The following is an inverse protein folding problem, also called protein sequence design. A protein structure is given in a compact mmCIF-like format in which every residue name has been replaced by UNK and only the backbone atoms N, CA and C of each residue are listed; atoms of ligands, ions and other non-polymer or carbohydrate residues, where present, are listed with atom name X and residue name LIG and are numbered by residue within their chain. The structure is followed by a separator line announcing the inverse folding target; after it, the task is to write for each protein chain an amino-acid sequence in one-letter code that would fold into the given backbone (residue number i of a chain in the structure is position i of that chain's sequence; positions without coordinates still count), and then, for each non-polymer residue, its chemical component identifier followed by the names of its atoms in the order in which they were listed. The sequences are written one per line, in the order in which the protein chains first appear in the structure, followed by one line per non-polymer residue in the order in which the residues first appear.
data_IF_721116447141
#
_entry.id   IF_721116447141
#
_cell.length_a   1.000
_cell.length_b   1.000
_cell.length_c   1.000
_cell.angle_alpha   90.00
_cell.angle_beta   90.00
_cell.angle_gamma   90.00
#
_symmetry.space_group_name_H-M   'P 1'
#
loop_
_entity.id
_entity.type
_entity.pdbx_description
1 polymer ?
#
# COMPACT_ATOMS: atom_id res chain seq x y z
N UNK A 1 11.38 -30.67 -15.22
CA UNK A 1 11.38 -29.01 -15.72
C UNK A 1 9.82 -27.97 -15.09
N UNK A 2 10.58 -27.40 -13.72
CA UNK A 2 9.42 -26.89 -13.12
C UNK A 2 10.06 -25.18 -13.54
N UNK A 3 8.58 -24.58 -13.37
CA UNK A 3 8.69 -22.97 -13.70
C UNK A 3 9.08 -22.23 -12.43
N UNK A 4 9.90 -20.77 -12.15
CA UNK A 4 10.32 -20.63 -11.04
C UNK A 4 10.02 -19.11 -11.51
N UNK A 5 9.15 -18.14 -10.46
CA UNK A 5 9.52 -16.82 -10.64
C UNK A 5 10.55 -16.23 -10.04
N UNK A 6 11.34 -15.09 -10.80
CA UNK A 6 12.41 -14.61 -10.55
C UNK A 6 12.42 -13.37 -10.27
N UNK A 7 12.76 -12.54 -9.09
CA UNK A 7 12.69 -11.22 -9.33
C UNK A 7 14.55 -10.79 -8.53
N UNK A 8 14.95 -9.99 -8.92
CA UNK A 8 16.44 -9.34 -8.13
C UNK A 8 16.27 -8.14 -8.64
N UNK A 9 17.28 -7.29 -7.24
CA UNK A 9 17.27 -5.85 -7.62
C UNK A 9 18.42 -5.59 -6.92
N UNK A 10 19.05 -3.99 -7.30
CA UNK A 10 20.32 -3.88 -6.79
C UNK A 10 20.45 -2.27 -6.21
N UNK A 11 20.08 -2.05 -5.40
CA UNK A 11 20.52 -0.37 -5.33
C UNK A 11 18.70 0.26 -4.95
N UNK A 12 17.88 -0.33 -5.07
CA UNK A 12 16.29 -0.03 -5.03
C UNK A 12 15.83 -0.53 -6.57
N UNK A 13 16.96 -0.98 -7.32
CA UNK A 13 16.47 -0.77 -9.28
C UNK A 13 15.84 -2.26 -9.28
N UNK A 14 14.86 -2.44 -9.59
CA UNK A 14 14.91 -4.06 -10.67
C UNK A 14 15.62 -4.59 -11.55
N UNK A 15 16.55 -5.07 -11.51
CA UNK A 15 17.46 -5.54 -12.63
C UNK A 15 17.19 -6.97 -13.57
N UNK A 16 15.87 -7.70 -13.19
CA UNK A 16 15.46 -8.95 -13.21
C UNK A 16 14.20 -9.29 -13.01
N UNK A 17 13.39 -9.32 -13.15
CA UNK A 17 11.42 -9.82 -13.11
C UNK A 17 11.23 -10.48 -14.15
N UNK A 18 11.45 -11.84 -14.32
CA UNK A 18 11.05 -12.60 -15.33
C UNK A 18 10.75 -14.11 -15.24
N UNK A 19 10.12 -15.16 -15.45
CA UNK A 19 9.80 -16.34 -14.98
C UNK A 19 10.97 -17.42 -15.83
N UNK A 20 11.26 -18.30 -15.33
CA UNK A 20 12.58 -19.55 -15.91
C UNK A 20 11.89 -20.59 -15.65
N UNK A 21 12.08 -21.28 -17.00
CA UNK A 21 12.30 -23.07 -16.45
C UNK A 21 13.21 -23.31 -16.42
N UNK A 22 13.64 -24.25 -15.05
CA UNK A 22 14.52 -25.14 -14.95
C UNK A 22 13.79 -26.13 -14.07
N UNK A 23 15.11 -27.24 -13.69
CA UNK A 23 14.62 -28.32 -12.73
C UNK A 23 15.04 -28.39 -11.52
N UNK A 24 15.73 -27.07 -10.85
CA UNK A 24 16.18 -26.82 -9.48
C UNK A 24 16.26 -25.32 -9.52
N UNK A 25 15.95 -24.64 -8.34
CA UNK A 25 16.67 -23.61 -7.42
C UNK A 25 17.48 -22.95 -8.02
N UNK A 26 18.63 -23.92 -7.76
CA UNK A 26 19.97 -23.65 -7.97
C UNK A 26 19.73 -22.97 -9.74
N UNK A 27 19.69 -23.99 -10.60
CA UNK A 27 19.75 -23.95 -12.19
C UNK A 27 19.37 -22.79 -12.16
N UNK A 28 18.12 -22.55 -11.57
CA UNK A 28 16.69 -20.92 -12.60
C UNK A 28 17.91 -19.87 -11.76
N UNK A 29 18.58 -20.06 -10.35
CA UNK A 29 19.62 -19.07 -9.83
C UNK A 29 20.96 -19.01 -10.81
N UNK A 30 21.27 -19.92 -11.29
CA UNK A 30 22.68 -19.60 -12.12
C UNK A 30 22.09 -19.35 -13.87
N UNK A 31 20.66 -19.53 -14.34
CA UNK A 31 20.42 -19.19 -15.66
C UNK A 31 20.29 -17.63 -15.14
N UNK A 32 19.43 -17.50 -14.31
CA UNK A 32 19.26 -15.63 -13.95
C UNK A 32 20.76 -15.33 -13.63
N UNK A 33 21.38 -15.54 -13.29
CA UNK A 33 22.98 -15.13 -13.16
C UNK A 33 23.28 -14.56 -14.63
N UNK A 34 22.81 -16.06 -15.61
CA UNK A 34 23.65 -15.70 -16.87
C UNK A 34 23.03 -14.82 -17.70
N UNK A 35 21.95 -14.17 -17.61
CA UNK A 35 20.89 -13.78 -17.40
C UNK A 35 20.94 -12.10 -17.71
N UNK A 36 21.45 -11.80 -16.53
CA UNK A 36 21.68 -10.56 -15.76
C UNK A 36 23.21 -9.93 -16.61
N UNK A 37 23.60 -11.14 -17.34
CA UNK A 37 25.44 -10.90 -17.71
C UNK A 37 26.72 -10.83 -16.28
N UNK A 38 26.13 -11.22 -15.43
CA UNK A 38 26.97 -11.18 -14.01
C UNK A 38 27.59 -12.23 -13.79
N UNK A 39 28.70 -11.89 -13.42
CA UNK A 39 29.77 -13.18 -12.97
C UNK A 39 29.32 -13.46 -11.54
N UNK A 40 28.63 -12.27 -10.39
CA UNK A 40 28.31 -12.88 -9.46
C UNK A 40 27.03 -12.34 -8.69
N UNK A 41 26.06 -12.51 -7.51
CA UNK A 41 24.97 -11.80 -7.28
C UNK A 41 25.33 -10.96 -5.98
N UNK A 42 26.91 -10.74 -5.65
CA UNK A 42 27.13 -10.01 -4.98
C UNK A 42 26.69 -8.52 -5.06
N UNK A 43 25.63 -8.12 -3.58
CA UNK A 43 25.27 -6.97 -3.62
C UNK A 43 23.95 -6.77 -4.50
N UNK A 44 23.54 -7.82 -4.94
CA UNK A 44 21.86 -8.18 -5.70
C UNK A 44 20.82 -8.75 -4.05
N UNK A 45 20.05 -7.87 -4.39
CA UNK A 45 18.94 -8.75 -3.27
C UNK A 45 17.76 -9.51 -4.68
N UNK A 46 17.59 -11.02 -4.21
CA UNK A 46 16.92 -12.10 -5.11
C UNK A 46 15.88 -12.80 -4.65
N UNK A 47 14.97 -12.94 -5.05
CA UNK A 47 14.15 -14.21 -4.66
C UNK A 47 13.50 -15.49 -5.39
N UNK A 48 13.71 -16.39 -5.36
CA UNK A 48 13.18 -17.55 -5.97
C UNK A 48 12.31 -18.32 -5.64
N UNK A 49 10.85 -18.09 -6.49
CA UNK A 49 9.52 -19.24 -5.94
C UNK A 49 9.22 -19.76 -7.66
N UNK A 50 9.31 -21.16 -6.59
CA UNK A 50 8.77 -22.16 -7.59
C UNK A 50 7.31 -22.02 -7.80
N UNK A 51 6.74 -21.79 -9.53
CA UNK A 51 5.54 -21.81 -9.14
C UNK A 51 5.04 -23.59 -9.47
N UNK A 52 3.49 -23.74 -8.94
CA UNK A 52 3.30 -25.13 -8.81
C UNK A 52 2.18 -24.98 -10.08
N UNK A 53 2.53 -25.72 -11.29
CA UNK A 53 2.00 -25.73 -12.80
C UNK A 53 1.28 -26.64 -12.22
N UNK A 54 1.59 -27.98 -12.09
CA UNK A 54 0.72 -28.75 -11.47
C UNK A 54 -0.33 -28.51 -10.96
N UNK A 55 -0.43 -28.32 -9.85
CA UNK A 55 -1.66 -27.93 -9.28
C UNK A 55 -2.73 -27.06 -9.57
N UNK A 56 -1.82 -25.92 -10.48
CA UNK A 56 -2.73 -24.86 -11.22
C UNK A 56 -3.48 -25.71 -12.69
N UNK A 57 -2.81 -26.48 -13.36
CA UNK A 57 -3.27 -27.48 -14.53
C UNK A 57 -4.41 -28.35 -13.99
N UNK A 58 -4.31 -28.99 -12.78
CA UNK A 58 -5.34 -29.98 -11.99
C UNK A 58 -6.90 -28.95 -12.05
N UNK A 59 -6.45 -28.24 -10.96
CA UNK A 59 -7.10 -26.71 -10.66
C UNK A 59 -8.32 -26.62 -11.71
N UNK A 60 -7.73 -25.89 -13.14
CA UNK A 60 -8.65 -25.02 -14.46
C UNK A 60 -8.88 -26.59 -14.83
N UNK A 61 -8.06 -28.29 -15.23
CA UNK A 61 -9.01 -29.43 -15.58
C UNK A 61 -10.28 -29.04 -14.61
N UNK A 62 -10.42 -29.53 -13.55
CA UNK A 62 -11.16 -29.76 -12.74
C UNK A 62 -12.49 -28.60 -12.80
N UNK A 63 -12.17 -27.32 -12.64
CA UNK A 63 -13.03 -26.39 -13.29
C UNK A 63 -13.62 -26.14 -14.79
N UNK A 64 -12.96 -26.73 -15.79
CA UNK A 64 -13.35 -26.91 -17.10
C UNK A 64 -14.36 -27.91 -16.96
N UNK A 65 -14.37 -29.22 -16.43
CA UNK A 65 -14.73 -30.19 -16.17
C UNK A 65 -16.18 -29.80 -15.63
N UNK A 66 -16.20 -29.27 -14.73
CA UNK A 66 -17.30 -28.83 -13.89
C UNK A 66 -18.44 -27.75 -14.41
N UNK A 67 -17.68 -26.90 -15.17
CA UNK A 67 -18.38 -25.63 -16.43
C UNK A 67 -19.16 -26.89 -17.73
N UNK A 68 -18.39 -27.34 -18.29
CA UNK A 68 -18.77 -28.08 -18.60
C UNK A 68 -20.02 -28.93 -18.98
N UNK A 69 -19.90 -29.86 -17.62
CA UNK A 69 -21.09 -30.60 -17.06
C UNK A 69 -22.26 -29.85 -16.59
N UNK A 70 -22.11 -28.39 -16.26
CA UNK A 70 -22.89 -27.71 -16.06
C UNK A 70 -23.74 -27.01 -17.61
N UNK A 71 -23.30 -26.55 -18.16
CA UNK A 71 -23.69 -26.66 -19.51
C UNK A 71 -24.01 -27.02 -20.40
N UNK A 72 -23.70 -29.02 -20.20
CA UNK A 72 -24.71 -30.36 -20.70
C UNK A 72 -26.19 -30.41 -20.07
N UNK A 73 -26.11 -30.17 -18.50
CA UNK A 73 -27.07 -29.65 -17.65
C UNK A 73 -28.04 -28.58 -18.03
N UNK A 74 -27.99 -28.05 -18.62
CA UNK A 74 -29.03 -26.41 -19.27
C UNK A 74 -28.56 -25.14 -18.35
N UNK A 75 -27.57 -26.16 -17.35
CA UNK A 75 -27.64 -25.20 -16.35
C UNK A 75 -26.32 -23.83 -16.25
N UNK A 76 -27.14 -22.56 -17.07
CA UNK A 76 -26.07 -21.57 -17.29
C UNK A 76 -24.83 -21.00 -16.42
N UNK A 77 -23.74 -20.84 -16.62
CA UNK A 77 -22.54 -20.42 -15.97
C UNK A 77 -23.61 -18.77 -15.35
N UNK A 78 -23.33 -18.68 -13.91
CA UNK A 78 -23.88 -18.17 -13.06
C UNK A 78 -22.66 -16.60 -13.28
N UNK A 79 -23.63 -15.52 -13.70
CA UNK A 79 -22.87 -14.65 -14.21
C UNK A 79 -22.57 -13.80 -12.84
N UNK A 80 -21.88 -13.00 -12.74
CA UNK A 80 -21.30 -11.96 -11.71
C UNK A 80 -22.01 -11.68 -11.49
N UNK A 81 -23.35 -11.06 -11.79
CA UNK A 81 -24.91 -10.20 -11.69
C UNK A 81 -25.28 -11.13 -10.94
N UNK A 82 -25.77 -12.67 -11.08
CA UNK A 82 -26.59 -13.22 -10.83
C UNK A 82 -25.84 -14.09 -9.39
N UNK A 83 -24.30 -13.70 -8.82
CA UNK A 83 -23.77 -13.88 -7.66
C UNK A 83 -24.12 -12.76 -6.59
N UNK A 84 -24.25 -11.65 -7.15
CA UNK A 84 -24.14 -10.08 -6.89
C UNK A 84 -25.77 -10.13 -6.43
N UNK A 85 -27.15 -10.80 -7.22
CA UNK A 85 -28.05 -10.26 -7.05
C UNK A 85 -28.52 -10.65 -5.71
N UNK A 86 -28.62 -12.15 -5.10
CA UNK A 86 -28.89 -12.20 -3.68
C UNK A 86 -28.22 -11.16 -3.08
N UNK A 87 -26.77 -11.08 -2.65
CA UNK A 87 -26.05 -9.98 -1.71
C UNK A 87 -27.22 -8.75 -1.53
N UNK A 88 -26.95 -7.99 -3.15
CA UNK A 88 -27.79 -6.86 -3.42
C UNK A 88 -28.78 -7.02 -2.99
N UNK A 89 -29.90 -7.64 -3.22
CA UNK A 89 -31.55 -8.04 -2.62
C UNK A 89 -31.58 -7.69 -1.13
N UNK A 90 -30.68 -8.84 -0.44
CA UNK A 90 -30.57 -8.40 0.95
C UNK A 90 -30.00 -6.98 1.67
N UNK A 91 -29.15 -6.57 1.06
CA UNK A 91 -28.83 -4.86 1.14
C UNK A 91 -29.92 -3.89 1.64
N UNK A 92 -30.85 -4.60 -0.16
CA UNK A 92 -31.67 -3.58 0.10
C UNK A 92 -32.71 -3.39 0.39
N UNK A 93 -33.15 -5.05 1.08
CA UNK A 93 -34.45 -5.34 2.08
C UNK A 93 -33.91 -4.52 3.42
N UNK A 94 -32.40 -4.28 4.16
CA UNK A 94 -32.02 -4.12 5.28
C UNK A 94 -31.83 -2.67 4.83
N UNK A 95 -31.89 -1.88 3.73
CA UNK A 95 -31.64 -0.55 3.87
C UNK A 95 -33.27 0.06 4.28
N UNK A 96 -34.40 -0.77 3.06
CA UNK A 96 -36.07 -0.24 3.45
C UNK A 96 -36.49 -1.04 4.98
N UNK A 97 -35.93 -1.59 5.79
CA UNK A 97 -36.55 -1.73 7.02
C UNK A 97 -36.04 -0.97 7.87
N UNK A 98 -34.97 -0.23 7.90
CA UNK A 98 -34.39 0.77 8.28
C UNK A 98 -35.15 2.18 7.96
N UNK A 99 -35.20 2.58 6.97
CA UNK A 99 -36.13 3.38 6.74
C UNK A 99 -37.47 3.55 6.98
N UNK A 100 -37.98 2.54 7.55
CA UNK A 100 -39.34 2.17 7.95
C UNK A 100 -39.60 2.45 9.22
N UNK A 101 -38.70 1.72 10.21
CA UNK A 101 -38.35 2.30 11.54
C UNK A 101 -38.10 3.76 11.74
N UNK A 102 -37.31 4.46 10.92
CA UNK A 102 -36.86 6.02 10.96
C UNK A 102 -38.51 6.63 10.81
N UNK A 103 -39.32 6.68 9.87
CA UNK A 103 -40.95 6.64 9.67
C UNK A 103 -41.93 6.82 10.91
N UNK A 104 -41.86 4.97 11.11
CA UNK A 104 -42.55 5.00 12.42
C UNK A 104 -42.11 5.45 13.44
N UNK A 105 -41.04 6.00 14.25
CA UNK A 105 -40.03 6.97 15.09
C UNK A 105 -40.67 8.29 14.78
N UNK A 106 -41.15 8.81 13.24
CA UNK A 106 -41.27 10.39 13.47
C UNK A 106 -43.10 10.47 13.18
N UNK A 107 -43.66 9.42 13.57
CA UNK A 107 -45.28 9.41 13.99
C UNK A 107 -45.50 9.75 15.46
N UNK A 108 -44.95 9.84 16.13
CA UNK A 108 -45.00 10.14 17.74
C UNK A 108 -45.67 11.61 18.30
N UNK A 109 -46.73 11.99 19.00
CA UNK A 109 -47.40 12.77 18.59
C UNK A 109 -46.56 14.52 19.27
N UNK A 110 -46.54 15.45 18.70
CA UNK A 110 -45.39 16.65 18.24
C UNK A 110 -45.55 17.11 19.78
N UNK A 111 -44.76 17.47 20.34
CA UNK A 111 -43.90 18.56 21.60
C UNK A 111 -44.42 19.51 20.98
N UNK A 112 -44.87 20.95 21.72
CA UNK A 112 -45.65 22.15 21.75
C UNK A 112 -44.66 22.87 20.22
N UNK A 113 -45.25 23.29 19.58
CA UNK A 113 -44.07 24.40 19.06
C UNK A 113 -43.51 25.76 19.16
N UNK A 114 -42.30 25.07 19.51
CA UNK A 114 -41.33 26.85 19.32
C UNK A 114 -41.61 27.20 18.53
N UNK A 115 -41.90 28.69 18.94
CA UNK A 115 -42.05 29.76 17.83
C UNK A 115 -40.56 30.03 17.36
N UNK A 116 -40.56 30.01 16.20
CA UNK A 116 -39.34 30.70 14.72
C UNK A 116 -39.10 32.45 15.74
N UNK A 117 -38.12 32.37 16.03
CA UNK A 117 -37.61 33.78 16.34
C UNK A 117 -36.11 34.21 14.99
N UNK A 118 -37.11 35.29 14.19
CA UNK A 118 -36.34 35.64 12.96
C UNK A 118 -35.07 36.58 13.43
N UNK A 119 -35.16 37.10 14.16
CA UNK A 119 -34.03 38.23 14.59
C UNK A 119 -33.26 37.76 15.60
N UNK A 120 -33.49 36.85 16.49
CA UNK A 120 -31.73 36.06 16.71
C UNK A 120 -30.69 36.21 15.80
N UNK A 121 -30.13 36.91 14.70
CA UNK A 121 -29.33 37.54 14.10
C UNK A 121 -27.64 36.69 14.60
N UNK A 122 -26.73 36.09 13.96
CA UNK A 122 -25.47 36.00 14.33
C UNK A 122 -24.82 34.88 13.17
N UNK A 123 -24.55 34.60 12.50
CA UNK A 123 -23.61 34.10 11.63
C UNK A 123 -22.85 32.85 11.44
N UNK A 124 -23.92 31.71 10.39
CA UNK A 124 -23.27 30.99 9.81
C UNK A 124 -23.79 30.67 8.55
N UNK A 125 -23.59 31.95 7.54
CA UNK A 125 -23.96 31.17 6.25
C UNK A 125 -23.15 32.00 4.99
N UNK A 126 -21.79 31.81 4.98
CA UNK A 126 -21.39 31.61 3.13
C UNK A 126 -20.48 30.66 2.86
N UNK A 127 -21.55 29.84 2.03
CA UNK A 127 -21.33 29.61 0.86
C UNK A 127 -20.27 28.95 0.66
N UNK A 128 -21.38 27.83 0.36
CA UNK A 128 -20.81 26.85 -1.37
C UNK A 128 -20.58 27.45 -2.33
N UNK A 129 -19.57 27.38 -2.86
CA UNK A 129 -19.78 27.88 -4.79
C UNK A 129 -18.17 26.87 -5.60
N UNK A 130 -19.05 26.00 -6.00
CA UNK A 130 -18.35 25.35 -7.36
C UNK A 130 -17.65 26.05 -8.30
N UNK A 131 -16.36 25.52 -8.39
CA UNK A 131 -16.01 24.76 -9.59
C UNK A 131 -14.76 24.19 -9.84
N UNK A 132 -14.12 23.96 -10.87
CA UNK A 132 -13.23 22.97 -11.27
C UNK A 132 -11.71 23.77 -12.25
N UNK A 133 -10.77 23.26 -11.54
CA UNK A 133 -9.36 23.18 -12.65
C UNK A 133 -8.54 22.56 -13.10
N UNK A 134 -7.68 22.23 -14.30
CA UNK A 134 -6.81 21.29 -14.47
C UNK A 134 -5.77 21.73 -14.44
N UNK A 135 -4.21 20.85 -14.53
CA UNK A 135 -3.00 20.85 -14.80
C UNK A 135 -2.35 21.52 -13.66
N UNK A 136 -1.23 20.34 -13.66
CA UNK A 136 0.43 20.33 -13.41
C UNK A 136 1.17 19.48 -12.55
N UNK A 137 2.28 18.75 -13.28
CA UNK A 137 3.25 17.59 -12.68
C UNK A 137 4.17 18.07 -11.54
N UNK A 138 4.39 18.09 -9.93
CA UNK A 138 4.66 18.09 -9.28
C UNK A 138 6.12 17.50 -9.48
N UNK A 139 7.44 18.55 -9.18
CA UNK A 139 8.89 18.44 -9.15
C UNK A 139 9.23 17.95 -8.19
N UNK A 140 10.70 17.27 -7.97
CA UNK A 140 11.48 16.96 -6.80
C UNK A 140 11.55 17.62 -5.74
N UNK A 141 11.00 16.89 -4.61
CA UNK A 141 10.89 17.20 -3.19
C UNK A 141 12.64 17.23 -2.60
N UNK A 142 13.47 17.60 -2.44
CA UNK A 142 14.83 17.86 -1.95
C UNK A 142 14.09 17.92 -0.42
N UNK A 143 14.14 16.77 0.35
CA UNK A 143 14.35 16.79 1.94
C UNK A 143 15.08 16.96 3.13
N UNK A 144 14.88 18.26 3.14
CA UNK A 144 15.71 18.92 4.21
C UNK A 144 14.89 17.87 5.64
N UNK A 145 15.76 17.12 6.08
CA UNK A 145 15.33 16.62 7.59
C UNK A 145 14.37 18.05 8.78
N UNK A 146 13.38 17.80 8.90
CA UNK A 146 12.67 18.36 9.91
C UNK A 146 12.41 17.44 10.99
N UNK A 147 12.98 17.80 12.42
CA UNK A 147 13.11 16.99 13.63
C UNK A 147 11.50 17.52 14.25
N UNK A 148 10.78 16.42 15.25
CA UNK A 148 9.75 16.54 15.53
C UNK A 148 8.99 18.07 15.90
N UNK A 149 10.11 18.84 16.11
CA UNK A 149 9.65 20.37 16.42
C UNK A 149 9.81 21.22 15.75
N UNK A 150 9.89 20.91 14.07
CA UNK A 150 10.10 21.98 13.14
C UNK A 150 11.24 22.48 12.93
N UNK A 151 12.05 22.85 14.13
CA UNK A 151 13.67 23.43 13.99
C UNK A 151 14.61 22.89 13.04
N UNK A 152 15.26 23.31 12.55
CA UNK A 152 16.68 23.27 11.85
C UNK A 152 17.45 22.90 12.77
N UNK A 153 17.87 21.69 12.44
CA UNK A 153 19.13 20.47 13.09
C UNK A 153 20.20 21.28 12.89
N UNK A 154 21.26 21.47 13.51
CA UNK A 154 22.46 22.23 13.90
C UNK A 154 23.48 20.72 13.75
N UNK A 155 23.44 20.31 12.38
CA UNK A 155 24.56 19.22 11.39
C UNK A 155 25.62 19.40 12.76
N UNK A 156 26.73 20.41 12.97
CA UNK A 156 28.03 20.92 13.16
C UNK A 156 28.26 20.37 14.62
N UNK A 157 26.37 20.95 15.62
CA UNK A 157 26.54 20.38 17.26
C UNK A 157 26.53 18.95 17.13
N UNK A 158 25.78 18.19 16.39
CA UNK A 158 25.40 16.80 16.16
C UNK A 158 27.21 15.59 15.26
N UNK A 159 27.62 16.59 14.87
CA UNK A 159 29.14 16.36 14.68
C UNK A 159 29.85 16.18 15.71
N UNK A 160 30.10 17.53 16.34
CA UNK A 160 31.27 17.80 17.85
C UNK A 160 30.31 16.50 18.23
N UNK A 161 29.19 16.38 18.93
CA UNK A 161 29.00 15.30 19.84
C UNK A 161 29.43 14.21 19.54
N UNK A 162 28.99 13.66 18.52
CA UNK A 162 29.12 12.05 17.95
C UNK A 162 30.88 11.71 17.90
N UNK A 163 31.73 12.76 17.56
CA UNK A 163 33.17 13.18 17.61
C UNK A 163 33.19 12.67 19.31
N UNK A 164 32.88 13.36 20.12
CA UNK A 164 33.04 13.20 21.66
C UNK A 164 32.54 11.93 21.86
N UNK A 165 31.93 11.29 21.83
CA UNK A 165 31.18 9.81 22.60
C UNK A 165 31.57 8.71 21.58
N UNK A 166 31.35 9.24 20.50
CA UNK A 166 31.66 7.29 19.92
C UNK A 166 30.25 6.43 19.01
N UNK A 167 29.50 7.17 19.97
CA UNK A 167 27.97 6.67 20.35
C UNK A 167 26.73 7.32 19.13
N UNK A 168 26.40 6.47 18.30
CA UNK A 168 25.15 7.01 17.23
C UNK A 168 24.11 7.10 18.17
N UNK A 169 23.70 6.26 19.15
CA UNK A 169 22.85 6.07 19.91
C UNK A 169 22.61 7.49 21.11
N UNK A 170 23.76 7.74 21.78
CA UNK A 170 23.72 8.58 22.50
C UNK A 170 23.38 10.08 21.70
N UNK A 171 24.15 10.29 20.58
CA UNK A 171 23.69 11.26 19.64
C UNK A 171 22.52 11.99 19.43
N UNK A 172 22.12 10.63 19.01
CA UNK A 172 20.75 10.49 18.39
C UNK A 172 19.62 10.46 19.56
N UNK A 173 19.66 10.58 20.99
CA UNK A 173 19.13 10.72 21.81
C UNK A 173 19.20 12.70 22.40
N UNK A 174 20.43 12.76 22.92
CA UNK A 174 20.34 14.44 22.73
C UNK A 174 20.15 15.12 22.13
N UNK A 175 19.51 15.15 20.69
CA UNK A 175 19.24 15.78 19.72
C UNK A 175 17.85 15.59 19.40
N UNK A 176 17.09 14.18 20.08
CA UNK A 176 15.97 13.58 19.51
C UNK A 176 15.64 13.45 17.94
N UNK A 177 17.08 13.01 17.45
CA UNK A 177 16.93 12.60 16.43
C UNK A 177 16.84 10.81 15.95
N UNK A 178 16.29 10.47 14.85
CA UNK A 178 16.26 9.16 14.55
C UNK A 178 17.38 8.61 14.42
N UNK A 179 18.26 7.47 15.12
CA UNK A 179 19.38 7.30 14.98
C UNK A 179 19.61 6.50 13.31
N UNK A 180 18.64 6.46 12.49
CA UNK A 180 19.05 6.18 11.31
C UNK A 180 19.21 7.80 10.32
N UNK A 181 18.89 8.57 11.05
CA UNK A 181 18.96 10.46 10.78
C UNK A 181 20.48 10.14 10.56
N UNK A 182 21.18 9.75 11.92
CA UNK A 182 22.49 10.30 12.50
C UNK A 182 23.53 9.76 11.78
N UNK A 183 23.04 8.13 11.09
CA UNK A 183 23.61 6.96 10.69
C UNK A 183 23.75 7.42 9.27
N UNK A 184 23.17 8.10 8.49
CA UNK A 184 22.67 8.35 7.36
C UNK A 184 23.93 9.31 7.03
N UNK A 185 24.01 10.63 8.15
CA UNK A 185 24.44 11.49 7.85
C UNK A 185 26.52 11.30 7.70
N UNK A 186 26.17 10.45 8.86
CA UNK A 186 27.91 9.89 9.22
C UNK A 186 27.69 9.20 7.86
N UNK A 187 27.82 8.52 7.19
CA UNK A 187 27.98 8.06 5.87
C UNK A 187 28.28 8.76 4.86
N UNK A 188 27.53 9.94 4.96
CA UNK A 188 27.21 10.86 4.06
C UNK A 188 28.51 11.67 3.78
N UNK A 189 29.00 12.28 5.20
CA UNK A 189 29.76 13.45 5.40
C UNK A 189 31.40 12.38 5.97
N UNK A 190 31.52 11.18 5.95
CA UNK A 190 32.41 10.44 6.32
C UNK A 190 32.95 10.83 7.70
N UNK A 191 32.04 10.88 8.56
CA UNK A 191 32.77 11.35 10.53
C UNK A 191 33.46 9.96 10.66
N UNK A 192 34.82 10.28 11.42
CA UNK A 192 35.03 9.75 12.27
C UNK A 192 35.00 9.66 13.58
N UNK A 193 35.30 8.68 14.67
CA UNK A 193 35.23 9.36 16.06
C UNK A 193 37.16 9.33 16.11
N UNK A 194 37.75 10.23 17.20
CA UNK A 194 38.84 10.09 17.16
C UNK A 194 39.31 9.67 18.95
#
# INVERSE_FOLDING_TARGET
MKLFKLIASRAGQVLFDDRVEADSPREAREQMKALMGLNSLTGVVYAITEIPVDLIQSIVDARLVEALQRLNGGQAPATVEQMLRPIASEAVREQLASLRTVQTAETAPPATPQRFDAFAGGAVAEQIIEQPAAVTPKPGRKRTSVTTDGTVVDWKAVKRVYRRTGSIKQTAAQFELSINSVKARIRREGWTHE
#
